data_IF_944909197071
#
_entry.id   IF_944909197071
#
_cell.length_a   1.000
_cell.length_b   1.000
_cell.length_c   1.000
_cell.angle_alpha   90.00
_cell.angle_beta   90.00
_cell.angle_gamma   90.00
#
_symmetry.space_group_name_H-M   'P 1'
#
loop_
_entity.id
_entity.type
_entity.pdbx_description
1 polymer ?
#
# COMPACT_ATOMS: atom_id res chain seq x y z
N UNK A 1 -28.89 -9.52 12.13
CA UNK A 1 -29.95 -10.13 11.62
C UNK A 1 -29.47 -10.88 10.13
N UNK A 2 -30.04 -10.02 9.53
CA UNK A 2 -29.80 -10.48 8.23
C UNK A 2 -28.60 -10.63 7.13
N UNK A 3 -27.34 -10.33 8.12
CA UNK A 3 -25.85 -10.21 7.61
C UNK A 3 -25.41 -11.29 8.09
N UNK A 4 -26.15 -11.70 9.61
CA UNK A 4 -25.01 -12.44 10.19
C UNK A 4 -25.94 -14.15 9.35
N UNK A 5 -27.51 -13.90 8.86
CA UNK A 5 -27.90 -15.29 8.68
C UNK A 5 -27.15 -15.27 7.18
N UNK A 6 -26.95 -14.44 6.54
CA UNK A 6 -26.18 -14.21 5.05
C UNK A 6 -24.87 -14.87 4.99
N UNK A 7 -24.04 -14.51 6.60
CA UNK A 7 -22.46 -14.88 6.69
C UNK A 7 -22.56 -16.13 7.14
N UNK A 8 -23.44 -16.86 7.95
CA UNK A 8 -24.06 -18.49 8.06
C UNK A 8 -24.42 -19.09 6.87
N UNK A 9 -25.14 -18.95 6.12
CA UNK A 9 -25.39 -19.23 4.75
C UNK A 9 -24.35 -19.23 3.76
N UNK A 10 -23.58 -18.47 3.60
CA UNK A 10 -22.81 -18.55 2.63
C UNK A 10 -21.41 -18.84 2.38
N UNK A 11 -21.17 -19.51 3.83
CA UNK A 11 -19.38 -19.88 4.27
C UNK A 11 -18.93 -19.00 4.17
N UNK A 12 -19.04 -17.95 4.42
CA UNK A 12 -18.39 -16.78 4.74
C UNK A 12 -17.46 -16.82 5.94
N UNK A 13 -16.69 -17.37 5.43
CA UNK A 13 -15.08 -18.04 6.15
C UNK A 13 -14.23 -17.41 4.99
N UNK A 14 -13.00 -16.49 5.67
CA UNK A 14 -12.05 -15.84 5.00
C UNK A 14 -11.33 -16.98 4.41
N UNK A 15 -11.43 -16.73 3.00
CA UNK A 15 -10.51 -18.34 2.51
C UNK A 15 -9.37 -18.64 3.57
N UNK A 16 -8.32 -19.23 4.04
CA UNK A 16 -7.15 -19.48 4.80
C UNK A 16 -6.12 -18.99 4.42
N UNK A 17 -5.91 -19.87 3.01
CA UNK A 17 -5.12 -19.46 1.80
C UNK A 17 -4.77 -17.81 1.67
N UNK A 18 -6.01 -17.11 1.18
CA UNK A 18 -6.18 -16.18 0.72
C UNK A 18 -5.57 -15.19 1.88
N UNK A 19 -6.09 -15.56 3.02
CA UNK A 19 -6.18 -14.47 4.21
C UNK A 19 -4.39 -14.88 4.87
N UNK A 20 -3.87 -15.72 4.77
CA UNK A 20 -2.14 -16.25 4.86
C UNK A 20 -1.73 -15.33 3.89
N UNK A 21 -2.24 -15.11 2.28
CA UNK A 21 -1.30 -14.10 1.35
C UNK A 21 -1.79 -13.04 1.52
N UNK A 22 -2.59 -12.45 1.85
CA UNK A 22 -2.56 -11.56 2.63
C UNK A 22 -1.93 -10.82 3.38
N UNK A 23 -1.85 -11.66 4.38
CA UNK A 23 -0.32 -11.54 5.76
C UNK A 23 0.93 -11.21 5.43
N UNK A 24 0.86 -12.59 4.27
CA UNK A 24 2.20 -12.20 3.65
C UNK A 24 2.46 -11.09 2.89
N UNK A 25 1.68 -10.32 1.66
CA UNK A 25 1.94 -9.07 1.33
C UNK A 25 1.58 -8.10 2.14
N UNK A 26 1.01 -8.13 3.44
CA UNK A 26 1.70 -6.91 4.60
C UNK A 26 2.51 -7.14 5.19
N UNK A 27 3.45 -7.81 5.07
CA UNK A 27 4.64 -7.98 5.70
C UNK A 27 5.73 -8.20 4.40
N UNK A 28 5.28 -7.78 3.29
CA UNK A 28 6.23 -8.17 2.15
C UNK A 28 7.22 -9.39 1.88
N UNK A 29 6.65 -10.27 3.01
CA UNK A 29 6.71 -11.67 2.59
C UNK A 29 6.76 -12.42 1.08
N UNK A 30 6.84 -13.86 0.96
CA UNK A 30 6.05 -14.49 0.16
C UNK A 30 4.90 -15.22 0.34
N UNK A 31 4.47 -15.66 -0.61
CA UNK A 31 3.06 -16.37 -0.11
C UNK A 31 3.74 -17.57 0.32
N UNK A 32 2.54 -18.61 0.55
CA UNK A 32 2.90 -19.88 0.92
C UNK A 32 3.21 -20.95 -0.47
N UNK A 33 4.65 -21.90 -0.23
CA UNK A 33 4.98 -22.49 -1.15
C UNK A 33 4.25 -23.43 -1.71
N UNK A 34 3.82 -23.69 -3.08
CA UNK A 34 2.58 -24.06 -3.86
C UNK A 34 3.28 -24.56 -4.93
N UNK A 35 2.12 -25.60 -5.17
CA UNK A 35 2.75 -26.27 -6.63
C UNK A 35 2.16 -25.40 -7.91
N UNK A 36 2.41 -25.98 -9.58
CA UNK A 36 1.81 -24.71 -10.13
C UNK A 36 0.32 -24.92 -10.27
N UNK A 37 -0.64 -25.82 -10.05
CA UNK A 37 -1.93 -25.86 -10.07
C UNK A 37 -2.43 -25.24 -9.01
N UNK A 38 -2.02 -25.44 -7.93
CA UNK A 38 -2.51 -24.73 -6.83
C UNK A 38 -2.34 -23.45 -6.42
N UNK A 39 -1.13 -23.17 -6.95
CA UNK A 39 -1.21 -21.58 -7.07
C UNK A 39 -1.96 -20.65 -8.14
N UNK A 40 -2.36 -21.36 -9.75
CA UNK A 40 -2.97 -21.08 -10.49
C UNK A 40 -4.72 -21.07 -9.28
N UNK A 41 -4.67 -21.68 -8.53
CA UNK A 41 -6.46 -21.52 -8.36
C UNK A 41 -6.35 -21.26 -6.97
N UNK A 42 -4.77 -20.42 -6.10
CA UNK A 42 -5.05 -19.57 -5.23
C UNK A 42 -4.83 -18.39 -6.23
N UNK A 43 -4.28 -17.89 -7.22
CA UNK A 43 -4.38 -16.88 -7.94
C UNK A 43 -6.29 -16.27 -8.30
N UNK A 44 -6.47 -17.26 -8.63
CA UNK A 44 -8.21 -16.91 -9.30
C UNK A 44 -9.14 -16.67 -8.16
N UNK A 45 -8.62 -17.39 -7.07
CA UNK A 45 -9.56 -17.27 -5.61
C UNK A 45 -9.49 -15.98 -5.53
N UNK A 46 -8.03 -15.51 -4.63
CA UNK A 46 -7.39 -14.28 -4.39
C UNK A 46 -8.14 -13.36 -5.42
N UNK A 47 -8.37 -13.00 -6.72
CA UNK A 47 -8.60 -11.97 -7.51
C UNK A 47 -10.62 -11.85 -7.15
N UNK A 48 -10.98 -13.10 -6.90
CA UNK A 48 -12.68 -13.16 -6.94
C UNK A 48 -12.57 -12.37 -5.39
N UNK A 49 -11.95 -12.91 -4.53
CA UNK A 49 -11.73 -12.54 -3.01
C UNK A 49 -11.68 -10.45 -2.76
N UNK A 50 -10.60 -10.53 -3.39
CA UNK A 50 -9.85 -9.23 -3.09
C UNK A 50 -9.66 -8.80 -4.09
N UNK A 51 -10.08 -8.69 -5.41
CA UNK A 51 -9.91 -7.82 -6.24
C UNK A 51 -9.11 -7.46 -7.17
N UNK A 52 -7.74 -7.94 -6.91
CA UNK A 52 -6.10 -7.65 -7.61
C UNK A 52 -5.81 -9.15 -7.37
N UNK A 53 -4.91 -9.13 -7.64
CA UNK A 53 -3.50 -9.76 -7.70
C UNK A 53 -2.45 -9.89 -6.65
N UNK A 54 -2.12 -10.92 -5.83
CA UNK A 54 -1.48 -11.06 -4.70
C UNK A 54 -0.26 -10.34 -5.23
N UNK A 55 0.47 -9.60 -6.15
CA UNK A 55 1.79 -9.19 -6.04
C UNK A 55 1.49 -7.53 -6.24
N UNK A 56 0.01 -7.15 -6.88
CA UNK A 56 -0.21 -6.09 -6.61
C UNK A 56 -0.31 -5.56 -5.46
N UNK A 57 -1.67 -6.00 -4.70
CA UNK A 57 -1.87 -5.87 -3.34
C UNK A 57 -0.56 -5.82 -2.11
N UNK A 58 0.68 -6.51 -2.53
CA UNK A 58 1.87 -6.22 -2.02
C UNK A 58 2.80 -5.10 -2.60
N UNK A 59 2.73 -4.33 -3.85
CA UNK A 59 2.83 -3.56 -4.39
C UNK A 59 2.16 -2.47 -3.71
N UNK A 60 0.70 -2.42 -3.23
CA UNK A 60 0.19 -1.25 -2.37
C UNK A 60 0.66 -1.06 -1.38
N UNK A 61 0.79 -2.45 -0.41
CA UNK A 61 1.29 -2.09 1.00
C UNK A 61 3.05 -2.01 0.95
N UNK A 62 3.69 -1.96 -0.02
CA UNK A 62 4.75 -1.50 0.30
C UNK A 62 4.88 -0.30 -0.47
N UNK A 63 4.19 -0.01 -1.20
CA UNK A 63 4.54 1.68 -1.33
C UNK A 63 3.34 2.30 -0.14
N UNK A 64 2.70 1.84 0.20
CA UNK A 64 1.76 2.54 1.67
C UNK A 64 3.18 2.95 2.83
N UNK A 65 3.76 1.72 2.91
CA UNK A 65 4.80 2.13 3.89
C UNK A 65 5.94 3.44 3.36
N UNK A 66 5.77 3.57 2.52
CA UNK A 66 6.76 4.69 2.37
C UNK A 66 6.16 5.96 2.79
N UNK A 67 4.95 6.15 2.93
CA UNK A 67 4.30 7.40 4.05
C UNK A 67 4.56 7.24 5.26
N UNK A 68 4.47 5.80 5.65
CA UNK A 68 4.48 5.40 7.26
C UNK A 68 6.45 5.81 7.89
N UNK A 69 7.01 5.93 6.84
CA UNK A 69 8.77 6.17 7.11
C UNK A 69 8.76 7.35 7.03
N UNK A 70 8.10 8.41 5.52
CA UNK A 70 8.50 9.76 5.34
C UNK A 70 7.53 10.56 6.37
N UNK A 71 7.09 10.15 7.02
CA UNK A 71 6.22 11.10 7.86
C UNK A 71 6.31 11.00 9.46
N UNK A 72 7.11 10.35 10.13
CA UNK A 72 7.98 10.19 11.15
C UNK A 72 8.24 11.47 11.55
N UNK A 73 9.26 11.40 12.97
CA UNK A 73 9.37 12.51 13.21
C UNK A 73 10.48 13.63 13.31
N UNK A 74 11.30 12.56 12.18
CA UNK A 74 12.87 13.19 11.94
C UNK A 74 12.76 13.05 10.09
N UNK A 75 11.60 13.67 9.89
CA UNK A 75 11.20 13.47 8.13
C UNK A 75 12.10 15.03 7.58
N UNK A 76 13.00 15.24 7.52
CA UNK A 76 13.97 16.02 6.25
C UNK A 76 13.45 15.76 5.05
N UNK A 77 13.35 16.34 3.82
CA UNK A 77 13.15 16.27 2.63
C UNK A 77 14.36 15.28 1.72
N UNK A 78 15.09 14.62 2.09
CA UNK A 78 16.77 13.93 1.79
C UNK A 78 15.97 12.81 1.80
N UNK A 79 14.76 12.25 2.45
CA UNK A 79 14.61 10.68 3.05
C UNK A 79 13.39 9.86 2.04
N UNK A 80 13.46 10.55 0.88
CA UNK A 80 12.40 9.21 -0.20
C UNK A 80 13.03 8.61 -0.71
N UNK A 81 14.16 8.35 -0.81
CA UNK A 81 15.48 7.14 -1.36
C UNK A 81 15.17 6.03 0.31
N UNK A 82 15.81 6.77 1.34
CA UNK A 82 15.97 5.95 2.00
C UNK A 82 14.51 5.49 2.77
N UNK A 83 13.34 6.27 2.68
CA UNK A 83 11.97 5.76 2.76
C UNK A 83 11.32 4.66 2.34
N UNK A 84 11.99 4.66 0.93
CA UNK A 84 11.83 3.44 0.20
C UNK A 84 12.17 2.50 0.22
N UNK A 85 13.67 2.22 0.89
CA UNK A 85 14.51 1.41 1.26
C UNK A 85 13.82 0.56 2.48
N UNK A 86 13.87 1.50 3.35
CA UNK A 86 12.99 1.03 4.47
C UNK A 86 11.58 0.56 4.30
N UNK A 87 10.63 0.80 3.24
CA UNK A 87 9.44 0.37 2.31
C UNK A 87 9.83 -0.95 2.30
N UNK A 88 10.96 -1.85 1.95
CA UNK A 88 11.29 -2.49 1.10
C UNK A 88 11.21 -2.49 -0.54
N UNK A 89 11.45 -1.20 -0.92
CA UNK A 89 12.22 -1.06 -2.46
C UNK A 89 13.57 -1.69 -2.74
N UNK A 90 13.53 -2.18 -3.49
CA UNK A 90 15.55 -2.55 -3.75
C UNK A 90 16.20 -1.43 -4.39
N UNK A 91 15.73 -0.93 -5.68
CA UNK A 91 16.06 0.43 -6.17
C UNK A 91 14.77 1.81 -6.24
N UNK A 92 15.45 2.80 -6.72
CA UNK A 92 14.52 4.16 -7.26
C UNK A 92 13.99 3.51 -8.27
N UNK A 93 14.50 2.89 -9.44
CA UNK A 93 13.56 2.63 -10.28
C UNK A 93 12.15 1.86 -9.94
N UNK A 94 12.51 0.82 -8.94
CA UNK A 94 11.11 0.10 -8.63
C UNK A 94 10.08 1.21 -7.95
N UNK A 95 10.52 1.97 -7.24
CA UNK A 95 10.43 3.21 -6.16
C UNK A 95 9.50 3.91 -7.20
N UNK A 96 9.97 4.61 -8.40
CA UNK A 96 9.85 5.12 -9.32
C UNK A 96 8.59 5.03 -10.41
N UNK A 97 8.37 3.12 -10.61
CA UNK A 97 7.13 2.46 -11.37
C UNK A 97 6.21 2.47 -10.39
N UNK A 98 5.88 2.30 -9.17
CA UNK A 98 4.61 2.70 -8.28
C UNK A 98 4.22 3.99 -7.93
N UNK A 99 5.11 5.12 -7.55
CA UNK A 99 4.78 6.21 -7.82
C UNK A 99 3.95 6.68 -9.07
N UNK A 100 4.63 6.54 -10.14
CA UNK A 100 3.63 6.56 -11.56
C UNK A 100 2.08 5.92 -11.34
N UNK A 101 2.70 4.63 -11.16
CA UNK A 101 1.71 3.74 -10.94
C UNK A 101 0.30 3.97 -9.78
N UNK A 102 0.71 4.77 -9.18
CA UNK A 102 -0.29 4.92 -8.34
C UNK A 102 -0.74 6.06 -7.61
N UNK A 103 0.39 7.03 -8.24
CA UNK A 103 -0.24 8.86 -7.97
C UNK A 103 0.11 9.23 -9.16
N UNK A 104 0.12 8.78 -10.16
CA UNK A 104 0.74 9.70 -11.56
C UNK A 104 2.03 10.57 -11.36
N UNK A 105 2.79 10.88 -10.71
CA UNK A 105 3.31 11.42 -10.65
C UNK A 105 4.79 10.93 -10.07
N UNK A 106 6.32 11.33 -10.04
CA UNK A 106 7.16 10.91 -9.54
C UNK A 106 7.56 11.70 -7.99
N UNK A 107 7.81 10.42 -6.83
CA UNK A 107 8.13 11.19 -5.66
C UNK A 107 8.34 12.49 -5.58
N UNK A 108 9.63 12.76 -6.23
CA UNK A 108 10.06 14.24 -6.35
C UNK A 108 8.62 15.61 -6.20
N UNK A 109 8.02 15.01 -7.49
CA UNK A 109 6.62 16.00 -7.73
C UNK A 109 6.13 15.91 -6.78
N UNK A 110 5.37 15.20 -6.29
CA UNK A 110 4.66 14.52 -5.05
C UNK A 110 5.03 15.23 -3.79
N UNK A 111 6.23 15.13 -3.71
CA UNK A 111 6.70 15.89 -2.10
C UNK A 111 6.75 17.51 -2.49
N UNK A 112 6.92 17.68 -3.35
CA UNK A 112 6.89 19.28 -3.96
C UNK A 112 5.61 20.05 -4.03
N UNK A 113 4.06 19.25 -4.48
CA UNK A 113 3.14 19.23 -4.25
C UNK A 113 2.38 19.88 -2.72
N UNK A 114 3.23 18.55 -1.60
CA UNK A 114 2.97 18.40 -0.25
C UNK A 114 3.51 19.64 0.33
N UNK A 115 4.67 20.29 -0.23
CA UNK A 115 4.84 21.26 1.11
C UNK A 115 4.60 22.57 0.43
N UNK A 116 4.09 22.36 -0.68
CA UNK A 116 3.49 23.44 -0.83
C UNK A 116 2.14 23.87 -0.57
N UNK A 117 1.23 22.84 -0.66
CA UNK A 117 0.36 22.52 -0.04
C UNK A 117 -0.06 22.93 1.52
N UNK A 118 0.86 22.59 2.13
CA UNK A 118 1.15 22.61 3.82
C UNK A 118 1.35 24.20 3.86
N UNK A 119 2.48 25.17 3.15
CA UNK A 119 2.51 26.30 2.82
C UNK A 119 1.22 27.61 2.57
N UNK A 120 0.53 27.18 1.99
CA UNK A 120 -1.08 27.64 1.39
C UNK A 120 -1.93 26.95 2.70
N UNK A 121 -1.42 26.09 3.23
CA UNK A 121 -2.81 25.87 4.56
C UNK A 121 -2.15 27.13 5.97
N UNK A 122 -0.85 27.01 5.98
CA UNK A 122 -0.08 27.50 6.93
C UNK A 122 -0.46 29.38 6.98
N UNK A 123 0.03 29.76 5.64
CA UNK A 123 -0.56 31.14 4.95
C UNK A 123 -1.99 31.58 5.34
N UNK A 124 -3.10 30.62 5.04
CA UNK A 124 -4.45 30.96 5.04
C UNK A 124 -4.97 30.73 6.82
N UNK A 125 -4.00 29.86 7.73
CA UNK A 125 -4.42 30.02 9.24
C UNK A 125 -4.04 31.40 9.65
N UNK A 126 -2.84 31.98 9.07
CA UNK A 126 -2.70 33.25 9.58
C UNK A 126 -3.90 34.69 9.24
N UNK A 127 -4.63 34.59 10.40
CA UNK A 127 -5.32 36.30 10.24
C UNK A 127 -4.92 36.46 11.65
N UNK A 128 -4.19 37.93 12.05
CA UNK A 128 -3.78 38.47 13.10
C UNK A 128 -4.60 38.96 13.77
N UNK A 129 -5.09 38.84 14.97
CA UNK A 129 -6.55 39.85 15.06
C UNK A 129 -6.26 40.98 15.32
N UNK A 130 -6.85 42.02 15.43
CA UNK A 130 -6.75 43.30 15.32
C UNK A 130 -6.32 43.99 16.43
#
# INVERSE_FOLDING_TARGET
AWLEEQRRAGDWRIDPAVRAQVAAAEDDLEGPSLNSAERRALQRRFRDRVGVAPRTLRSVFRFRRIFDHAMGQDADATSWLEAGLAAGYFDQPQMARDFRRFLGCTATAWAREQVELARRLASHSYKPAP
#
